data_IF_308325456197
#
_entry.id   IF_308325456197
#
_cell.length_a   1.000
_cell.length_b   1.000
_cell.length_c   1.000
_cell.angle_alpha   90.00
_cell.angle_beta   90.00
_cell.angle_gamma   90.00
#
_symmetry.space_group_name_H-M   'P 1'
#
loop_
_entity.id
_entity.type
_entity.pdbx_description
1 polymer ?
#
# COMPACT_ATOMS: atom_id res chain seq x y z
N UNK A 1 4.72 15.00 6.85
CA UNK A 1 5.39 13.93 6.45
C UNK A 1 4.85 14.26 4.60
N UNK A 2 5.67 13.61 3.85
CA UNK A 2 5.31 14.08 2.38
C UNK A 2 6.22 12.01 1.76
N UNK A 3 5.50 12.13 0.32
CA UNK A 3 5.85 11.14 -0.26
C UNK A 3 7.22 10.61 -0.40
N UNK A 4 8.07 9.72 0.02
CA UNK A 4 9.81 9.74 -0.50
C UNK A 4 10.09 8.46 -1.50
N UNK A 5 10.67 8.65 -2.62
CA UNK A 5 11.65 7.31 -2.86
C UNK A 5 12.04 6.72 -1.54
N UNK A 6 12.17 5.78 -1.73
CA UNK A 6 13.15 4.89 -0.24
C UNK A 6 14.47 4.79 -1.19
N UNK A 7 14.58 4.01 -2.63
CA UNK A 7 16.13 4.37 -2.88
C UNK A 7 16.90 5.74 -2.75
N UNK A 8 16.24 6.78 -2.94
CA UNK A 8 16.85 7.99 -2.39
C UNK A 8 17.43 8.03 -1.10
N UNK A 9 16.18 7.81 -0.23
CA UNK A 9 15.89 7.68 1.14
C UNK A 9 17.27 6.60 1.81
N UNK A 10 17.84 5.43 1.26
CA UNK A 10 18.73 4.45 1.35
C UNK A 10 20.18 5.27 1.28
N UNK A 11 20.24 5.74 0.00
CA UNK A 11 21.75 6.52 -0.65
C UNK A 11 21.84 7.35 0.18
N UNK A 12 20.99 8.58 0.42
CA UNK A 12 21.31 9.44 1.43
C UNK A 12 21.51 8.97 2.81
N UNK A 13 21.07 8.14 3.25
CA UNK A 13 21.91 7.21 4.59
C UNK A 13 23.28 6.74 4.19
N UNK A 14 23.76 6.12 3.21
CA UNK A 14 24.34 5.47 3.04
C UNK A 14 25.80 6.51 2.69
N UNK A 15 25.29 8.25 2.28
CA UNK A 15 26.46 9.56 2.13
C UNK A 15 26.42 9.63 3.84
N UNK A 16 25.49 9.49 4.65
CA UNK A 16 25.80 10.19 6.10
C UNK A 16 26.72 9.11 7.10
N UNK A 17 26.69 7.36 6.43
CA UNK A 17 27.64 6.64 6.87
C UNK A 17 29.00 6.63 6.60
N UNK A 18 29.13 7.17 4.93
CA UNK A 18 30.62 7.66 4.12
C UNK A 18 31.07 8.47 4.97
N UNK A 19 30.32 9.23 5.73
CA UNK A 19 30.64 10.91 6.11
C UNK A 19 30.97 10.32 7.94
N UNK A 20 31.89 9.51 8.47
CA UNK A 20 31.92 8.83 9.62
C UNK A 20 30.62 9.07 10.63
N UNK A 21 29.41 9.08 9.77
CA UNK A 21 27.91 9.00 10.47
C UNK A 21 27.60 10.73 10.89
N UNK A 22 28.48 11.38 10.60
CA UNK A 22 28.07 13.12 10.80
C UNK A 22 28.20 13.81 9.63
N UNK A 23 27.35 14.69 9.63
CA UNK A 23 26.95 15.52 8.14
C UNK A 23 26.54 16.64 8.67
N UNK A 24 26.63 18.05 7.99
CA UNK A 24 25.77 18.46 8.11
C UNK A 24 24.56 18.81 7.21
N UNK A 25 23.38 18.81 6.71
CA UNK A 25 22.17 18.73 5.98
C UNK A 25 22.31 19.37 4.80
N UNK A 26 23.08 20.54 4.96
CA UNK A 26 23.56 21.24 3.22
C UNK A 26 24.62 20.33 2.83
N UNK A 27 25.34 20.16 3.02
CA UNK A 27 26.83 19.64 2.70
C UNK A 27 26.62 18.29 2.28
N UNK A 28 25.33 17.15 3.06
CA UNK A 28 24.42 15.74 2.97
C UNK A 28 24.05 16.23 1.22
N UNK A 29 22.91 17.80 1.08
CA UNK A 29 22.41 17.91 -0.13
C UNK A 29 23.18 18.39 -0.92
N UNK A 30 24.17 18.78 -1.03
CA UNK A 30 25.02 18.67 -1.56
C UNK A 30 26.10 17.34 -2.37
N UNK A 31 26.34 16.93 -1.72
CA UNK A 31 27.38 15.64 -2.18
C UNK A 31 26.09 14.43 -2.96
N UNK A 32 24.77 14.52 -2.40
CA UNK A 32 23.77 13.91 -2.89
C UNK A 32 23.61 14.43 -4.54
N UNK A 33 23.33 15.68 -4.61
CA UNK A 33 23.26 16.66 -6.00
C UNK A 33 24.90 16.67 -7.29
N UNK A 34 25.71 16.17 -6.30
CA UNK A 34 27.25 15.72 -7.07
C UNK A 34 26.64 14.14 -7.25
N UNK A 35 26.53 13.73 -6.74
CA UNK A 35 26.12 12.24 -7.18
C UNK A 35 24.82 11.88 -7.66
N UNK A 36 24.20 12.83 -8.49
CA UNK A 36 23.01 12.44 -8.89
C UNK A 36 21.75 12.39 -7.72
N UNK A 37 21.87 11.26 -7.09
CA UNK A 37 21.16 10.43 -6.07
C UNK A 37 19.61 11.51 -6.18
N UNK A 38 19.72 13.25 -6.12
CA UNK A 38 18.21 14.05 -6.60
C UNK A 38 18.08 14.09 -8.04
N UNK A 39 17.96 13.15 -8.61
CA UNK A 39 17.25 12.87 -9.96
C UNK A 39 16.09 12.64 -9.94
N UNK A 40 15.03 12.74 -10.96
CA UNK A 40 13.82 12.55 -11.23
C UNK A 40 14.05 11.41 -12.22
N UNK A 41 13.22 10.62 -12.45
CA UNK A 41 13.18 9.32 -12.72
C UNK A 41 12.53 9.55 -13.93
N UNK A 42 11.89 10.21 -13.68
CA UNK A 42 11.01 10.64 -15.33
C UNK A 42 12.08 11.78 -16.41
N UNK A 43 12.43 12.98 -15.79
CA UNK A 43 13.13 13.58 -16.34
C UNK A 43 14.46 13.73 -16.21
N UNK A 44 15.27 13.16 -15.23
CA UNK A 44 16.44 13.09 -15.41
C UNK A 44 17.32 14.40 -14.97
N UNK A 45 16.65 15.33 -14.65
CA UNK A 45 16.91 16.40 -13.80
C UNK A 45 17.19 16.37 -12.47
N UNK A 46 17.90 17.16 -12.00
CA UNK A 46 17.83 17.58 -10.43
C UNK A 46 16.32 17.83 -10.20
N UNK A 47 16.48 17.27 -8.56
CA UNK A 47 14.73 17.20 -8.21
C UNK A 47 15.45 19.01 -7.24
N UNK A 48 14.04 19.88 -7.43
CA UNK A 48 13.56 21.40 -6.57
C UNK A 48 14.30 20.91 -5.30
N UNK A 49 14.15 22.33 -4.66
CA UNK A 49 14.42 22.25 -3.38
C UNK A 49 13.65 21.27 -2.50
N UNK A 50 12.06 22.12 -2.58
CA UNK A 50 11.34 21.26 -1.66
C UNK A 50 10.81 19.85 -1.58
N UNK A 51 11.27 19.26 -2.67
CA UNK A 51 11.47 17.95 -2.55
C UNK A 51 12.51 17.18 -1.95
N UNK A 52 13.99 17.76 -2.12
CA UNK A 52 14.88 17.18 -1.21
C UNK A 52 14.86 17.54 0.31
N UNK A 53 14.60 18.43 0.51
CA UNK A 53 14.01 18.83 1.65
C UNK A 53 12.75 17.78 2.75
N UNK A 54 11.95 17.21 1.88
CA UNK A 54 10.72 16.32 2.33
C UNK A 54 12.26 14.85 2.69
N UNK A 55 12.43 14.64 1.87
CA UNK A 55 13.57 13.45 1.91
C UNK A 55 14.74 13.56 3.17
N UNK A 56 15.15 14.70 3.59
CA UNK A 56 16.18 15.36 5.11
C UNK A 56 15.39 14.86 5.92
N UNK A 57 13.37 15.42 5.96
CA UNK A 57 12.55 15.17 6.93
C UNK A 57 12.64 13.79 6.61
N UNK A 58 12.63 13.28 6.20
CA UNK A 58 11.84 11.35 6.46
C UNK A 58 13.18 10.82 7.24
N UNK A 59 14.27 11.50 6.84
CA UNK A 59 15.89 10.22 8.13
C UNK A 59 15.64 10.62 9.15
N UNK A 60 15.42 12.54 9.48
CA UNK A 60 14.54 12.47 10.80
C UNK A 60 13.48 12.10 11.14
N UNK A 61 12.43 12.11 11.05
CA UNK A 61 10.87 11.57 11.42
C UNK A 61 11.46 9.96 11.63
N UNK A 62 12.14 9.22 10.75
CA UNK A 62 11.88 7.98 11.02
C UNK A 62 13.28 7.37 11.74
N UNK A 63 13.99 8.23 12.55
CA UNK A 63 14.93 8.29 13.54
C UNK A 63 16.18 7.58 12.54
N UNK A 64 16.08 7.60 11.73
CA UNK A 64 17.61 6.83 10.89
C UNK A 64 19.05 7.79 11.39
N UNK A 65 18.13 9.31 11.49
CA UNK A 65 19.61 10.34 12.25
C UNK A 65 18.94 11.44 13.16
N UNK A 66 19.83 11.93 14.28
CA UNK A 66 19.51 12.41 15.04
C UNK A 66 20.40 13.91 14.64
N UNK A 67 19.63 14.98 14.31
CA UNK A 67 20.27 16.49 14.79
C UNK A 67 20.47 17.01 15.39
N UNK A 68 21.90 16.72 16.01
CA UNK A 68 22.38 17.55 16.76
C UNK A 68 23.17 18.78 16.88
N UNK A 69 22.77 20.03 17.40
CA UNK A 69 23.06 21.14 16.93
C UNK A 69 23.89 21.58 15.39
N UNK A 70 22.94 20.76 14.37
CA UNK A 70 22.69 21.58 13.40
C UNK A 70 23.80 20.13 12.38
N UNK A 71 23.92 19.45 12.79
CA UNK A 71 24.41 18.12 12.51
C UNK A 71 23.66 16.91 12.28
N UNK A 72 23.65 16.40 11.12
CA UNK A 72 22.86 14.47 11.13
C UNK A 72 24.01 13.74 11.71
N UNK A 73 23.87 13.01 12.50
CA UNK A 73 24.12 11.97 13.25
C UNK A 73 23.28 10.26 12.79
N UNK A 74 24.06 9.44 12.52
CA UNK A 74 23.33 8.53 12.12
C UNK A 74 23.21 7.71 13.48
N UNK A 75 21.80 7.15 13.42
CA UNK A 75 21.22 6.59 14.51
C UNK A 75 21.76 5.24 14.57
N UNK A 76 22.69 4.69 15.86
CA UNK A 76 23.40 3.43 16.35
C UNK A 76 22.53 2.32 16.57
N UNK A 77 21.06 2.41 16.74
CA UNK A 77 20.16 1.75 16.65
C UNK A 77 20.49 0.37 15.36
N UNK A 78 20.51 -1.06 15.89
CA UNK A 78 20.52 -2.14 14.99
C UNK A 78 19.69 -2.60 14.10
N UNK A 79 18.54 -1.34 13.81
CA UNK A 79 18.13 -1.76 12.51
C UNK A 79 18.18 -0.88 11.99
N UNK A 80 18.95 0.27 11.66
CA UNK A 80 19.49 1.52 10.58
C UNK A 80 21.00 1.23 10.62
N UNK A 81 22.07 0.27 11.40
CA UNK A 81 22.76 -0.27 11.07
C UNK A 81 22.97 -1.47 9.92
N UNK A 82 21.91 -2.53 10.07
CA UNK A 82 21.65 -3.35 8.98
C UNK A 82 21.24 -2.49 7.81
N UNK A 83 20.51 -1.28 7.57
CA UNK A 83 19.80 -0.67 6.73
C UNK A 83 21.25 -0.45 5.67
N UNK A 84 22.65 -0.04 6.51
CA UNK A 84 23.40 0.74 6.19
C UNK A 84 23.96 -0.33 5.44
N UNK A 85 24.38 -1.85 6.30
CA UNK A 85 25.79 -2.96 5.77
C UNK A 85 25.39 -3.82 4.68
N UNK A 86 24.31 -3.38 4.02
CA UNK A 86 23.98 -3.59 2.80
C UNK A 86 23.69 -2.51 1.69
N UNK A 87 24.18 -2.90 0.47
CA UNK A 87 23.61 -2.51 -0.51
C UNK A 87 22.52 -1.34 -1.04
N UNK A 88 22.53 -0.24 -1.33
CA UNK A 88 21.70 1.30 -1.44
C UNK A 88 20.41 0.40 -1.86
N UNK A 89 20.27 -0.52 -2.88
CA UNK A 89 18.89 -1.15 -3.50
C UNK A 89 18.18 -1.90 -1.87
N UNK A 90 16.74 -1.17 -1.92
CA UNK A 90 15.38 -1.98 -1.61
C UNK A 90 15.21 -2.84 -1.80
N UNK A 91 15.34 -4.33 -0.64
CA UNK A 91 14.79 -5.50 -0.81
C UNK A 91 13.98 -5.91 0.36
N UNK A 92 13.67 -7.07 0.68
CA UNK A 92 12.47 -7.38 0.97
C UNK A 92 12.74 -6.97 2.66
N UNK A 93 13.69 -7.64 3.14
CA UNK A 93 14.50 -7.54 4.54
C UNK A 93 14.40 -6.14 4.81
N UNK A 94 14.82 -5.01 3.67
CA UNK A 94 14.90 -3.68 4.24
C UNK A 94 13.52 -3.13 4.01
N UNK A 95 12.38 -3.15 3.48
CA UNK A 95 11.22 -2.93 3.31
C UNK A 95 10.59 -3.24 4.81
N UNK A 96 10.86 -4.74 5.34
CA UNK A 96 10.53 -4.86 6.63
C UNK A 96 11.05 -4.08 7.50
N UNK A 97 12.54 -3.49 7.87
CA UNK A 97 12.52 -3.20 8.92
C UNK A 97 12.39 -1.55 8.67
N UNK A 98 12.37 -1.26 7.65
CA UNK A 98 11.39 0.46 7.16
C UNK A 98 10.08 0.28 7.74
N UNK A 99 9.00 -0.72 7.31
CA UNK A 99 8.15 -1.05 7.72
C UNK A 99 7.74 -0.61 9.19
N UNK A 100 9.07 -1.28 9.96
CA UNK A 100 8.78 -1.56 11.67
C UNK A 100 9.56 -0.23 12.20
N UNK A 101 10.23 1.11 11.38
CA UNK A 101 10.57 2.23 11.78
C UNK A 101 9.34 3.05 11.46
N UNK A 102 8.34 3.01 10.62
CA UNK A 102 7.32 3.72 10.22
C UNK A 102 6.24 3.44 11.54
N UNK A 103 5.79 1.64 11.60
CA UNK A 103 5.01 1.58 12.64
C UNK A 103 5.59 1.88 14.17
N UNK A 104 6.37 2.00 14.29
CA UNK A 104 6.94 2.15 15.80
C UNK A 104 7.18 3.98 15.74
N UNK A 105 7.41 4.77 14.86
CA UNK A 105 7.31 6.04 14.77
C UNK A 105 5.94 6.27 15.68
N UNK A 106 5.79 7.80 16.62
CA UNK A 106 5.58 8.26 17.55
C UNK A 106 4.01 9.03 16.82
N UNK A 107 4.43 9.91 15.73
CA UNK A 107 3.47 10.13 14.82
C UNK A 107 2.68 9.76 14.37
N UNK A 108 3.33 8.46 13.28
CA UNK A 108 2.56 7.18 12.70
C UNK A 108 1.56 6.41 13.42
N UNK A 109 2.47 6.29 14.70
CA UNK A 109 1.37 5.51 15.47
C UNK A 109 0.16 6.14 15.87
N UNK A 110 0.44 7.14 16.52
CA UNK A 110 -0.76 8.19 16.81
C UNK A 110 -1.43 8.59 15.89
N UNK A 111 -1.37 8.87 14.65
CA UNK A 111 -2.24 8.97 13.67
C UNK A 111 -2.65 8.66 12.72
N UNK A 112 -2.00 6.96 13.01
CA UNK A 112 -2.93 6.13 11.51
C UNK A 112 -2.51 4.83 12.02
N UNK A 113 -1.03 4.47 12.87
CA UNK A 113 -1.83 2.71 13.13
C UNK A 113 -2.42 2.21 14.30
N UNK A 114 -2.71 3.18 14.99
CA UNK A 114 -3.08 3.20 16.28
C UNK A 114 -4.75 2.69 15.47
N UNK A 115 -5.00 2.91 14.20
CA UNK A 115 -6.78 2.61 14.14
C UNK A 115 -6.57 0.98 13.51
N UNK A 116 -5.22 0.54 13.43
CA UNK A 116 -5.54 -1.19 13.35
C UNK A 116 -5.25 -2.30 14.02
N UNK A 117 -4.57 -0.74 15.92
CA UNK A 117 -4.58 -2.34 16.69
C UNK A 117 -5.55 -2.17 17.77
N UNK A 118 -5.65 -3.27 18.89
CA UNK A 118 -6.21 -3.47 20.15
C UNK A 118 -5.47 -3.60 21.01
N UNK A 119 -4.19 -2.76 21.28
CA UNK A 119 -3.77 -2.65 22.36
C UNK A 119 -2.37 -1.91 21.61
N UNK A 120 -1.51 -0.87 22.64
CA UNK A 120 -0.37 -0.55 22.11
C UNK A 120 1.06 -0.70 21.65
N UNK A 121 0.54 -2.10 21.40
CA UNK A 121 1.76 -3.35 20.95
C UNK A 121 1.97 -2.71 19.38
N UNK A 122 3.10 -2.51 19.56
CA UNK A 122 3.12 -1.86 17.66
C UNK A 122 4.39 -2.60 17.07
N UNK A 123 4.59 -3.86 17.36
CA UNK A 123 5.30 -5.12 16.64
C UNK A 123 4.24 -5.42 15.08
N UNK A 124 5.19 -5.23 13.99
CA UNK A 124 4.46 -5.21 12.77
C UNK A 124 3.93 -6.53 12.76
N UNK A 125 4.44 -7.36 13.03
CA UNK A 125 4.31 -9.33 12.63
C UNK A 125 2.67 -9.14 13.45
N UNK A 126 2.87 -8.30 14.58
CA UNK A 126 1.60 -8.71 15.58
C UNK A 126 -0.13 -8.10 14.88
N UNK A 127 0.60 -6.86 14.25
CA UNK A 127 -0.72 -6.08 13.24
C UNK A 127 -0.98 -6.69 12.17
N UNK A 128 0.10 -7.33 11.41
CA UNK A 128 -0.05 -8.24 10.64
C UNK A 128 -0.68 -9.57 10.79
N UNK A 129 -0.70 -10.44 11.96
CA UNK A 129 -1.47 -11.30 12.50
C UNK A 129 -2.79 -10.76 12.78
N UNK A 130 -3.41 -9.66 13.50
CA UNK A 130 -4.81 -8.78 13.48
C UNK A 130 -5.62 -8.84 12.19
N UNK A 131 -6.74 -8.95 12.42
CA UNK A 131 -7.71 -8.90 11.48
C UNK A 131 -7.91 -7.39 11.27
N UNK A 132 -7.64 -6.83 11.98
CA UNK A 132 -8.31 -5.26 11.84
C UNK A 132 -7.99 -4.46 10.24
N UNK A 133 -8.79 -3.87 9.25
CA UNK A 133 -8.77 -3.06 8.55
C UNK A 133 -9.49 -1.44 9.11
N UNK A 134 -9.01 -0.39 7.84
CA UNK A 134 -9.50 0.71 8.06
C UNK A 134 -10.43 0.93 6.94
N UNK A 135 -11.68 1.45 6.88
CA UNK A 135 -12.31 2.28 5.94
C UNK A 135 -12.17 3.56 5.80
N UNK A 136 -11.60 3.79 4.73
CA UNK A 136 -11.41 5.56 4.05
C UNK A 136 -12.58 6.17 3.31
N UNK A 137 -13.10 6.64 3.57
CA UNK A 137 -14.69 7.52 3.63
C UNK A 137 -14.14 8.76 2.81
N UNK A 138 -14.84 9.11 1.76
CA UNK A 138 -14.32 10.14 1.14
C UNK A 138 -13.47 10.47 0.19
N UNK A 139 -13.82 10.41 -1.17
CA UNK A 139 -12.82 10.93 -2.44
C UNK A 139 -13.05 11.53 -2.93
N UNK A 140 -12.50 12.96 -3.33
CA UNK A 140 -12.71 13.31 -4.78
C UNK A 140 -11.53 14.90 -4.03
N UNK A 141 -10.12 14.07 -4.46
CA UNK A 141 -9.71 15.12 -4.63
C UNK A 141 -9.77 15.61 -6.20
N UNK A 142 -10.68 16.43 -6.39
CA UNK A 142 -10.79 16.72 -7.92
C UNK A 142 -9.51 17.94 -7.77
N UNK A 143 -8.69 17.10 -8.82
CA UNK A 143 -7.98 17.27 -9.79
C UNK A 143 -8.68 18.69 -10.67
N UNK A 144 -9.10 19.69 -9.96
CA UNK A 144 -9.50 20.95 -10.74
C UNK A 144 -8.08 21.33 -11.36
N UNK A 145 -7.53 21.30 -12.52
CA UNK A 145 -6.06 22.47 -12.97
C UNK A 145 -6.15 23.77 -12.73
N UNK A 146 -6.72 23.77 -12.09
CA UNK A 146 -6.65 25.59 -11.55
C UNK A 146 -6.20 26.21 -10.57
N UNK A 147 -5.28 26.89 -10.92
CA UNK A 147 -4.03 27.56 -9.82
C UNK A 147 -4.50 28.07 -8.34
N UNK A 148 -5.65 28.12 -7.99
CA UNK A 148 -6.62 29.02 -7.09
C UNK A 148 -7.02 27.98 -6.42
N UNK A 149 -6.56 27.61 -4.79
CA UNK A 149 -7.40 26.95 -3.64
C UNK A 149 -7.89 25.61 -3.93
N UNK A 150 -7.15 24.58 -3.38
CA UNK A 150 -7.16 23.40 -3.66
C UNK A 150 -7.72 23.09 -2.34
N UNK A 151 -9.52 23.18 -2.27
CA UNK A 151 -10.12 22.48 -1.06
C UNK A 151 -9.86 21.16 -1.47
N UNK A 152 -9.46 19.99 -0.34
CA UNK A 152 -8.93 19.38 0.11
C UNK A 152 -10.46 18.51 0.50
N UNK A 153 -11.06 17.97 0.74
CA UNK A 153 -12.19 17.33 0.98
C UNK A 153 -11.80 16.70 2.24
N UNK A 154 -12.19 16.31 3.86
CA UNK A 154 -12.24 15.64 4.95
C UNK A 154 -12.34 14.47 4.17
N UNK A 155 -11.12 13.57 5.39
CA UNK A 155 -11.29 12.08 5.07
C UNK A 155 -11.13 11.81 6.18
N UNK A 156 -12.41 10.64 5.69
CA UNK A 156 -12.70 9.90 7.61
C UNK A 156 -12.15 8.21 7.60
N UNK A 157 -11.16 8.33 8.20
CA UNK A 157 -10.58 6.89 8.64
C UNK A 157 -11.17 6.30 9.78
N UNK A 158 -11.85 4.68 9.25
CA UNK A 158 -13.31 4.09 10.02
C UNK A 158 -12.66 2.60 10.75
N UNK A 159 -11.95 2.59 11.50
CA UNK A 159 -11.76 0.89 11.91
C UNK A 159 -13.00 0.38 12.54
N UNK A 160 -13.55 0.16 11.70
CA UNK A 160 -14.88 -0.76 11.96
C UNK A 160 -14.82 -1.69 13.27
N UNK A 161 -13.94 -2.90 13.09
CA UNK A 161 -13.48 -3.95 14.01
C UNK A 161 -13.35 -3.24 15.64
N UNK A 162 -12.94 -1.93 15.61
CA UNK A 162 -12.15 -1.09 16.94
C UNK A 162 -13.40 0.04 16.91
N UNK A 163 -14.11 0.65 16.47
CA UNK A 163 -14.92 1.23 16.27
C UNK A 163 -14.21 2.67 16.88
N UNK A 164 -13.04 3.11 15.94
CA UNK A 164 -12.27 3.98 16.00
C UNK A 164 -12.01 4.88 14.75
N UNK A 165 -12.82 6.12 15.12
CA UNK A 165 -12.68 6.99 13.64
C UNK A 165 -11.46 8.20 13.99
N UNK A 166 -11.09 8.67 12.69
CA UNK A 166 -10.05 9.94 12.54
C UNK A 166 -10.90 10.86 11.42
N UNK A 167 -11.31 11.85 11.90
CA UNK A 167 -11.29 12.92 10.55
C UNK A 167 -10.13 13.85 10.35
N UNK A 168 -9.35 13.82 9.01
CA UNK A 168 -8.19 14.28 8.64
C UNK A 168 -8.96 15.53 8.13
N UNK A 169 -9.02 16.71 8.42
CA UNK A 169 -9.59 17.82 7.69
C UNK A 169 -9.05 19.20 7.47
N UNK A 170 -7.88 18.72 8.01
CA UNK A 170 -6.67 20.06 7.68
C UNK A 170 -5.90 19.41 6.51
N UNK A 171 -5.79 20.25 5.15
CA UNK A 171 -4.12 20.06 4.32
C UNK A 171 -3.24 19.76 4.65
N UNK A 172 -2.41 20.25 5.88
CA UNK A 172 -1.33 19.29 5.46
C UNK A 172 -1.08 18.04 6.90
N UNK A 173 -2.60 17.90 7.59
CA UNK A 173 -2.95 16.70 8.17
C UNK A 173 -3.34 15.28 7.05
N UNK A 174 -4.14 15.85 5.83
CA UNK A 174 -4.49 14.92 4.94
C UNK A 174 -2.66 14.51 4.68
N UNK A 175 -1.87 15.52 4.16
CA UNK A 175 -0.71 14.89 3.52
C UNK A 175 -0.01 14.19 4.45
N UNK A 176 0.02 14.64 5.40
CA UNK A 176 0.79 13.79 6.36
C UNK A 176 0.64 12.55 6.84
N UNK A 177 -0.29 11.83 7.19
CA UNK A 177 -1.33 10.70 6.83
C UNK A 177 -1.69 10.25 6.06
N UNK A 178 -2.43 10.43 4.95
CA UNK A 178 -3.06 9.60 3.88
C UNK A 178 -2.18 9.74 2.68
N UNK A 179 -1.36 10.78 2.55
CA UNK A 179 -0.12 10.79 1.12
C UNK A 179 1.19 10.58 1.85
N UNK A 180 1.40 11.32 2.99
CA UNK A 180 2.89 10.55 3.56
C UNK A 180 3.16 9.07 4.10
N UNK A 181 2.13 8.99 5.43
CA UNK A 181 2.06 7.68 6.17
C UNK A 181 1.61 5.75 5.47
N UNK A 182 0.82 6.27 4.65
CA UNK A 182 0.16 5.59 4.27
C UNK A 182 0.60 5.21 2.57
N UNK A 183 1.19 6.23 1.96
CA UNK A 183 1.78 5.95 1.02
C UNK A 183 3.79 5.29 1.03
N UNK A 184 4.13 5.54 2.52
CA UNK A 184 5.48 4.71 2.80
C UNK A 184 5.17 3.26 3.44
N UNK A 185 4.07 3.16 3.84
CA UNK A 185 3.50 1.64 4.00
C UNK A 185 3.34 0.53 2.84
N UNK A 186 2.47 1.57 2.27
CA UNK A 186 2.10 0.70 0.46
C UNK A 186 3.64 0.65 -0.32
N UNK A 187 4.67 1.07 -0.27
CA UNK A 187 5.42 1.32 -0.98
C UNK A 187 6.60 0.14 -0.34
N UNK A 188 6.54 0.10 0.70
CA UNK A 188 7.67 -0.78 1.85
C UNK A 188 6.67 -2.36 1.59
N UNK A 189 5.34 -1.89 0.67
CA UNK A 189 4.39 -3.38 0.85
C UNK A 189 4.09 -3.90 2.24
N UNK A 190 3.89 -2.98 3.28
CA UNK A 190 3.68 -3.89 4.33
C UNK A 190 2.01 -3.51 5.14
N UNK A 191 1.02 -2.58 3.44
CA UNK A 191 -0.06 -2.43 3.85
C UNK A 191 -0.47 -2.84 2.46
N UNK A 192 -1.72 -2.60 2.50
CA UNK A 192 -2.36 -2.68 0.88
C UNK A 192 -3.63 -2.36 0.87
N UNK A 193 -4.78 -1.79 -0.34
CA UNK A 193 -5.49 -1.33 -0.31
C UNK A 193 -6.39 -1.50 -2.02
N UNK A 194 -7.62 -1.74 -1.09
CA UNK A 194 -9.16 -2.34 -2.32
C UNK A 194 -9.78 -1.22 -2.42
N UNK A 195 -10.51 -1.00 -3.58
CA UNK A 195 -11.99 -0.63 -3.65
C UNK A 195 -13.18 -1.53 -4.39
N UNK A 196 -13.54 -2.51 -3.49
CA UNK A 196 -14.58 -3.38 -4.26
C UNK A 196 -16.03 -2.72 -4.80
N UNK A 197 -16.12 -2.13 -4.66
CA UNK A 197 -17.37 -1.40 -5.23
C UNK A 197 -17.06 -0.21 -4.90
N UNK A 198 -17.46 0.67 -6.22
CA UNK A 198 -17.36 2.16 -6.06
C UNK A 198 -18.16 3.30 -5.04
N UNK A 199 -19.19 2.47 -4.57
CA UNK A 199 -19.69 3.10 -3.25
C UNK A 199 -19.13 2.64 -2.01
N UNK A 200 -18.34 1.61 -1.89
CA UNK A 200 -17.46 1.35 -0.49
C UNK A 200 -16.38 1.94 -0.53
N UNK A 201 -15.73 2.78 0.89
CA UNK A 201 -14.51 3.62 0.75
C UNK A 201 -13.44 2.74 0.57
N UNK A 202 -12.41 3.23 0.62
CA UNK A 202 -10.70 2.65 0.38
C UNK A 202 -11.01 1.49 1.66
N UNK A 203 -10.64 0.52 1.39
CA UNK A 203 -10.25 -0.62 2.14
C UNK A 203 -8.91 -0.55 2.42
N UNK A 204 -8.29 -0.53 3.76
CA UNK A 204 -6.76 -0.25 3.81
C UNK A 204 -6.19 -1.27 4.87
N UNK A 205 -5.59 -2.35 4.72
CA UNK A 205 -5.32 -3.45 5.79
C UNK A 205 -3.83 -3.91 5.72
N UNK A 206 -3.11 -4.15 6.93
CA UNK A 206 -2.04 -4.83 6.85
C UNK A 206 -1.86 -6.15 6.22
N UNK A 207 -1.01 -6.39 5.25
CA UNK A 207 -0.49 -7.38 4.96
C UNK A 207 0.22 -8.63 5.71
N UNK A 208 -0.24 -9.56 5.67
CA UNK A 208 0.19 -11.00 6.01
C UNK A 208 0.81 -11.71 5.12
N UNK A 209 2.52 -11.44 4.97
CA UNK A 209 3.33 -12.12 3.59
C UNK A 209 3.21 -13.43 3.94
N UNK A 210 2.99 -14.06 5.26
CA UNK A 210 2.66 -15.66 4.99
C UNK A 210 1.62 -16.29 4.06
N UNK A 211 0.64 -15.37 3.32
CA UNK A 211 -0.36 -16.24 2.63
C UNK A 211 0.66 -16.71 1.36
N UNK A 212 0.58 -18.26 1.02
CA UNK A 212 0.79 -18.74 0.27
C UNK A 212 -0.23 -19.39 -1.08
N UNK A 213 -0.04 -20.04 -2.48
CA UNK A 213 -0.91 -20.05 -3.19
C UNK A 213 -1.98 -21.07 -2.58
N UNK A 214 -1.40 -22.26 -1.51
CA UNK A 214 -1.65 -23.28 -1.00
C UNK A 214 -3.32 -23.16 -0.77
N UNK A 215 -3.19 -22.17 0.66
CA UNK A 215 -3.97 -21.85 1.45
C UNK A 215 -5.33 -20.83 1.06
N UNK A 216 -4.78 -20.04 -0.27
CA UNK A 216 -6.01 -18.93 -1.55
C UNK A 216 -6.63 -19.88 -2.27
N UNK A 217 -6.11 -21.52 -2.30
CA UNK A 217 -6.75 -22.11 -3.10
C UNK A 217 -7.80 -23.01 -2.04
N UNK A 218 -7.33 -23.12 -0.88
CA UNK A 218 -8.27 -23.76 -0.09
C UNK A 218 -9.53 -22.66 0.25
N UNK A 219 -9.05 -21.28 0.82
CA UNK A 219 -10.15 -20.26 0.92
C UNK A 219 -11.16 -19.81 -0.20
N UNK A 220 -10.80 -20.23 -1.68
CA UNK A 220 -11.53 -20.09 -2.73
C UNK A 220 -12.32 -20.97 -2.53
N UNK A 221 -12.05 -22.20 -2.76
CA UNK A 221 -13.56 -23.45 -2.36
C UNK A 221 -14.24 -23.37 -1.64
N UNK A 222 -13.79 -22.69 -0.34
CA UNK A 222 -14.59 -22.56 0.46
C UNK A 222 -15.65 -21.70 0.13
N UNK A 223 -14.95 -20.36 -0.25
CA UNK A 223 -16.04 -18.98 -1.16
C UNK A 223 -16.59 -19.88 -2.12
N UNK A 224 -16.33 -20.41 -2.79
CA UNK A 224 -17.04 -20.90 -4.24
C UNK A 224 -18.28 -22.32 -3.95
N UNK A 225 -17.77 -22.77 -2.68
CA UNK A 225 -19.07 -23.42 -1.64
C UNK A 225 -20.22 -22.65 -1.46
N UNK A 226 -20.35 -21.15 -1.08
CA UNK A 226 -21.52 -20.32 -0.80
C UNK A 226 -22.08 -20.14 -2.11
N UNK A 227 -21.50 -20.00 -3.39
CA UNK A 227 -22.39 -19.87 -4.33
C UNK A 227 -22.72 -21.41 -5.04
N UNK A 228 -22.99 -22.64 -4.17
CA UNK A 228 -23.06 -24.11 -4.85
C UNK A 228 -24.87 -23.99 -5.01
N UNK A 229 -25.21 -24.19 -5.99
CA UNK A 229 -26.58 -24.58 -5.89
C UNK A 229 -26.45 -26.14 -6.52
N UNK A 230 -27.50 -26.98 -6.38
CA UNK A 230 -27.07 -28.21 -6.74
C UNK A 230 -27.56 -28.54 -8.05
N UNK A 231 -28.39 -27.85 -8.77
CA UNK A 231 -28.83 -28.02 -9.48
C UNK A 231 -28.21 -27.02 -11.25
N UNK A 232 -27.08 -26.34 -10.82
CA UNK A 232 -26.13 -25.70 -11.66
C UNK A 232 -24.88 -26.70 -11.86
N UNK A 233 -24.49 -26.31 -13.22
CA UNK A 233 -23.11 -26.91 -12.98
C UNK A 233 -21.93 -26.26 -13.91
N UNK A 234 -22.62 -24.89 -13.00
CA UNK A 234 -21.74 -23.65 -13.46
C UNK A 234 -21.73 -22.94 -12.36
N UNK A 235 -21.01 -22.01 -11.71
CA UNK A 235 -21.31 -20.89 -10.82
C UNK A 235 -20.26 -19.64 -11.27
N UNK A 236 -21.13 -18.49 -11.41
CA UNK A 236 -20.85 -17.15 -11.77
C UNK A 236 -20.43 -16.73 -10.42
N UNK A 237 -19.07 -16.05 -10.27
CA UNK A 237 -18.45 -15.40 -8.82
C UNK A 237 -18.02 -13.93 -9.44
N UNK A 238 -18.28 -12.93 -8.76
CA UNK A 238 -17.71 -11.62 -8.82
C UNK A 238 -16.33 -11.23 -8.24
N UNK A 239 -15.51 -11.35 -9.01
CA UNK A 239 -14.21 -11.13 -8.14
C UNK A 239 -13.84 -10.44 -6.96
N UNK A 240 -14.68 -9.28 -7.11
CA UNK A 240 -14.45 -8.27 -5.75
C UNK A 240 -14.86 -8.66 -4.59
N UNK A 241 -16.06 -9.72 -4.55
CA UNK A 241 -16.59 -10.55 -3.66
C UNK A 241 -15.72 -11.41 -3.05
N UNK A 242 -14.53 -11.89 -4.26
CA UNK A 242 -13.65 -12.66 -3.52
C UNK A 242 -12.75 -12.13 -2.57
N UNK A 243 -11.78 -11.22 -3.40
CA UNK A 243 -10.88 -10.16 -2.16
C UNK A 243 -11.89 -9.90 -1.25
N UNK A 244 -13.30 -9.01 -1.05
CA UNK A 244 -13.53 -9.00 -0.05
C UNK A 244 -13.79 -10.06 0.73
N UNK A 245 -14.22 -11.29 1.05
CA UNK A 245 -14.01 -12.69 1.26
C UNK A 245 -12.83 -12.80 1.73
N UNK A 246 -11.44 -12.41 1.31
CA UNK A 246 -10.03 -12.93 1.92
C UNK A 246 -10.14 -11.67 2.88
N UNK A 247 -10.44 -10.79 2.23
CA UNK A 247 -9.68 -9.36 3.41
C UNK A 247 -10.11 -9.66 4.29
N UNK A 248 -11.60 -9.66 4.49
CA UNK A 248 -12.46 -9.42 6.39
C UNK A 248 -13.13 -10.79 6.84
N UNK A 249 -13.74 -12.04 5.96
CA UNK A 249 -14.14 -13.42 6.07
C UNK A 249 -13.06 -14.23 6.61
N UNK A 250 -12.10 -14.01 6.12
CA UNK A 250 -10.96 -15.29 6.26
C UNK A 250 -9.73 -15.00 7.19
N UNK A 251 -9.72 -13.84 7.30
CA UNK A 251 -8.71 -12.96 8.14
C UNK A 251 -7.42 -12.84 6.88
N UNK A 252 -7.44 -13.78 5.94
CA UNK A 252 -6.24 -14.09 5.49
C UNK A 252 -5.68 -12.53 4.54
N UNK A 253 -5.88 -11.82 5.20
CA UNK A 253 -5.33 -10.36 4.53
C UNK A 253 -4.09 -10.44 3.52
N UNK A 254 -3.99 -11.45 2.51
CA UNK A 254 -3.17 -11.22 1.30
C UNK A 254 -3.01 -10.49 0.54
N UNK A 255 -1.71 -9.88 -0.06
CA UNK A 255 -1.28 -8.90 -0.91
C UNK A 255 -2.57 -9.29 -1.88
N UNK A 256 -2.80 -8.10 -2.52
CA UNK A 256 -3.73 -7.85 -3.69
C UNK A 256 -2.99 -8.58 -4.84
N UNK A 257 -2.00 -8.68 -5.39
CA UNK A 257 -0.95 -9.39 -6.12
C UNK A 257 -1.00 -10.77 -5.96
N UNK A 258 -1.11 -10.96 -4.85
CA UNK A 258 -0.88 -12.71 -4.54
C UNK A 258 -2.02 -13.33 -4.82
N UNK A 259 -3.10 -12.63 -4.43
CA UNK A 259 -4.74 -13.09 -4.53
C UNK A 259 -4.34 -13.54 -6.58
N UNK A 260 -3.81 -11.98 -7.01
CA UNK A 260 -4.17 -12.03 -8.48
C UNK A 260 -3.46 -12.90 -9.10
N UNK A 261 -2.28 -13.32 -8.74
CA UNK A 261 -1.10 -14.02 -9.75
C UNK A 261 -2.06 -15.79 -9.02
N UNK A 262 -2.37 -15.73 -8.08
CA UNK A 262 -2.95 -16.99 -7.60
C UNK A 262 -4.41 -17.34 -8.52
N UNK A 263 -5.10 -16.24 -8.81
CA UNK A 263 -6.74 -16.53 -10.11
C UNK A 263 -5.65 -16.75 -11.16
N UNK A 264 -5.16 -15.88 -11.45
CA UNK A 264 -4.53 -16.44 -12.58
C UNK A 264 -3.89 -17.84 -13.51
N UNK A 265 -3.43 -17.91 -12.11
CA UNK A 265 -2.66 -19.73 -12.30
C UNK A 265 -3.87 -20.47 -12.06
N UNK A 266 -4.53 -20.30 -11.75
CA UNK A 266 -6.00 -20.96 -11.45
C UNK A 266 -6.86 -21.09 -12.78
N UNK A 267 -7.34 -19.68 -13.55
CA UNK A 267 -7.84 -20.13 -14.64
C UNK A 267 -6.88 -20.75 -16.04
N UNK A 268 -5.32 -20.33 -16.16
CA UNK A 268 -4.55 -20.96 -17.18
C UNK A 268 -4.49 -22.69 -16.48
N UNK A 269 -4.37 -23.45 -15.15
CA UNK A 269 -4.35 -24.52 -15.32
C UNK A 269 -5.96 -25.14 -15.34
N UNK A 270 -6.83 -24.44 -15.38
CA UNK A 270 -8.19 -24.87 -15.03
C UNK A 270 -9.31 -24.64 -16.53
N UNK A 271 -8.64 -24.26 -17.64
CA UNK A 271 -9.49 -23.57 -19.27
C UNK A 271 -10.38 -23.95 -19.03
N UNK A 272 -10.73 -25.36 -19.36
CA UNK A 272 -11.77 -26.07 -19.47
C UNK A 272 -13.01 -25.56 -18.62
N UNK A 273 -12.80 -25.42 -17.43
CA UNK A 273 -13.83 -25.77 -16.26
C UNK A 273 -13.61 -24.02 -15.57
N UNK A 274 -12.79 -22.92 -16.16
CA UNK A 274 -12.94 -21.62 -15.81
C UNK A 274 -12.96 -21.01 -16.81
N UNK A 275 -14.14 -19.71 -16.87
CA UNK A 275 -14.65 -19.19 -18.17
C UNK A 275 -13.86 -18.03 -17.43
N UNK A 276 -13.22 -16.68 -17.63
CA UNK A 276 -13.22 -15.72 -17.61
C UNK A 276 -14.34 -14.50 -18.54
N UNK A 277 -14.82 -13.87 -17.78
CA UNK A 277 -15.79 -13.07 -18.60
C UNK A 277 -15.23 -11.28 -18.52
N UNK A 278 -15.41 -10.95 -19.60
CA UNK A 278 -14.73 -9.51 -19.51
C UNK A 278 -15.59 -8.48 -19.05
N UNK A 279 -15.14 -7.42 -18.41
CA UNK A 279 -16.29 -6.12 -18.23
C UNK A 279 -16.77 -5.83 -19.54
N UNK A 280 -18.10 -5.85 -19.62
CA UNK A 280 -18.52 -5.37 -20.71
C UNK A 280 -19.02 -3.94 -20.37
N UNK A 281 -18.75 -2.66 -21.03
CA UNK A 281 -19.56 -1.35 -21.07
C UNK A 281 -20.67 -0.96 -20.42
N UNK A 282 -21.36 -2.10 -20.61
CA UNK A 282 -23.05 -1.94 -19.90
C UNK A 282 -22.85 -2.49 -18.71
N UNK A 283 -22.22 -3.29 -17.63
CA UNK A 283 -21.39 -3.59 -16.67
C UNK A 283 -21.29 -2.68 -15.58
N UNK A 284 -20.56 -1.56 -15.55
CA UNK A 284 -20.12 -0.41 -14.59
C UNK A 284 -21.09 0.28 -15.60
N UNK A 285 -21.92 0.44 -14.66
CA UNK A 285 -22.77 2.09 -14.67
C UNK A 285 -22.15 3.59 -15.76
N UNK A 286 -23.25 3.48 -16.74
CA UNK A 286 -22.54 4.36 -17.85
C UNK A 286 -21.93 5.81 -17.67
N UNK A 287 -22.31 6.40 -16.61
CA UNK A 287 -21.61 7.25 -15.63
C UNK A 287 -20.52 6.99 -15.28
N UNK A 288 -19.76 5.86 -15.08
CA UNK A 288 -17.91 6.03 -14.69
C UNK A 288 -17.35 5.23 -15.50
N UNK A 289 -16.79 5.85 -16.49
CA UNK A 289 -15.64 5.30 -17.58
C UNK A 289 -14.39 4.58 -16.94
N UNK A 290 -14.69 3.05 -16.59
CA UNK A 290 -13.65 2.38 -16.16
C UNK A 290 -12.41 2.75 -15.99
N UNK A 291 -11.73 3.14 -17.40
CA UNK A 291 -10.26 3.56 -17.62
C UNK A 291 -10.09 5.08 -16.73
N UNK A 292 -10.84 5.78 -16.10
CA UNK A 292 -11.22 6.77 -15.04
C UNK A 292 -11.27 6.20 -13.70
N UNK A 293 -11.07 5.50 -13.24
CA UNK A 293 -11.72 4.62 -11.66
C UNK A 293 -10.11 4.61 -11.18
N UNK A 294 -10.11 4.67 -9.83
CA UNK A 294 -9.15 4.41 -9.15
C UNK A 294 -8.72 3.22 -9.20
N UNK A 295 -7.34 3.50 -9.15
CA UNK A 295 -6.63 2.27 -9.10
C UNK A 295 -6.31 1.42 -8.05
N UNK A 296 -7.12 1.25 -6.93
CA UNK A 296 -6.94 0.60 -5.96
C UNK A 296 -8.86 -0.11 -6.18
N UNK A 297 -9.29 0.50 -7.03
CA UNK A 297 -10.67 -0.06 -7.46
C UNK A 297 -10.70 -1.29 -8.93
N UNK A 298 -9.34 -0.83 -9.57
CA UNK A 298 -9.07 -1.47 -10.69
C UNK A 298 -8.27 -2.78 -10.07
N UNK A 299 -7.28 -2.81 -8.92
CA UNK A 299 -6.82 -3.98 -8.32
C UNK A 299 -7.64 -4.90 -8.34
N UNK A 300 -8.76 -4.90 -7.79
CA UNK A 300 -10.03 -5.92 -7.41
C UNK A 300 -10.28 -6.98 -9.19
N UNK A 301 -9.70 -6.88 -9.92
CA UNK A 301 -9.77 -7.06 -11.32
C UNK A 301 -8.56 -7.77 -11.84
N UNK A 302 -8.97 -8.78 -12.86
CA UNK A 302 -8.24 -9.21 -13.53
C UNK A 302 -7.75 -8.47 -14.87
N UNK A 303 -6.53 -8.61 -15.58
CA UNK A 303 -6.49 -7.64 -16.61
C UNK A 303 -5.82 -8.70 -17.64
N UNK A 304 -6.51 -9.44 -18.33
CA UNK A 304 -5.68 -9.82 -19.60
C UNK A 304 -5.13 -9.65 -20.89
N UNK A 305 -4.49 -9.50 -21.29
CA UNK A 305 -3.44 -8.94 -22.73
C UNK A 305 -5.00 -8.86 -23.55
N UNK A 306 -5.16 -9.76 -23.78
CA UNK A 306 -6.30 -10.28 -25.06
C UNK A 306 -8.02 -10.39 -25.16
N UNK A 307 -8.37 -9.93 -23.63
CA UNK A 307 -9.52 -10.09 -23.28
C UNK A 307 -10.22 -8.56 -22.34
N UNK A 308 -8.91 -7.75 -21.87
CA UNK A 308 -8.87 -7.08 -21.05
C UNK A 308 -9.06 -7.24 -19.65
N UNK A 309 -10.11 -6.37 -18.67
CA UNK A 309 -9.96 -6.44 -17.46
C UNK A 309 -11.80 -7.12 -17.20
N UNK A 310 -11.53 -8.08 -16.47
CA UNK A 310 -12.33 -9.62 -16.01
C UNK A 310 -12.66 -9.49 -14.69
N UNK A 311 -14.17 -9.03 -14.83
CA UNK A 311 -14.89 -8.98 -13.17
C UNK A 311 -15.55 -10.32 -12.48
N UNK A 312 -15.74 -11.19 -13.64
CA UNK A 312 -16.67 -12.67 -13.27
C UNK A 312 -15.39 -13.78 -13.49
N UNK A 313 -15.79 -14.85 -13.03
CA UNK A 313 -15.65 -15.90 -13.32
C UNK A 313 -16.88 -17.04 -13.11
N UNK A 314 -16.84 -17.74 -14.44
CA UNK A 314 -17.85 -19.27 -14.71
C UNK A 314 -17.09 -20.28 -14.25
N UNK A 315 -17.08 -20.76 -13.59
CA UNK A 315 -16.47 -22.03 -12.54
C UNK A 315 -17.30 -23.49 -12.82
N UNK A 316 -16.92 -23.99 -13.33
CA UNK A 316 -17.81 -25.60 -13.31
C UNK A 316 -17.73 -26.40 -12.12
N UNK A 317 -19.07 -26.52 -11.12
CA UNK A 317 -18.82 -27.50 -10.12
C UNK A 317 -17.67 -28.42 -10.12
N UNK A 318 -17.21 -29.40 -10.74
CA UNK A 318 -16.16 -30.21 -10.54
C UNK A 318 -14.67 -30.02 -9.58
N UNK A 319 -14.42 -28.32 -10.00
CA UNK A 319 -13.48 -27.66 -9.42
C UNK A 319 -13.40 -27.89 -7.72
N UNK A 320 -14.50 -28.07 -7.05
CA UNK A 320 -15.22 -27.45 -6.21
C UNK A 320 -14.75 -28.75 -5.21
#
# INVERSE_FOLDING_TARGET
MRPVEWDIVLKLLEIVARQDGKIRPIELENIALAEGVFKSKTTGTPLAHSPRFYYRKALEHLGFVENISGKYFISKSPPILELISKRATIDSNKKRIIAELIVNNEDCKKNFVSLFLLDDKCKLEEIQNKSAYVIAKSYSIEHKQSSAKRSLKPIMLTSPLLDKNISIDTPDRIHAIFWGIRRWLLDVEAIDEIITSPKAGRVIYFVNPSIGEQLLLLEFKRFLRRYFTPNRDWIKIYLPDFYEYIIFNSQMRARTSVIKNFLVNFINENKSSVIPIPISGTMLNAEVKFEKQDAAFKRSFLNFHNIGYVAYLNINKTLI
#
